data_IF_460508821803
#
_entry.id   IF_460508821803
#
_cell.length_a   1.000
_cell.length_b   1.000
_cell.length_c   1.000
_cell.angle_alpha   90.00
_cell.angle_beta   90.00
_cell.angle_gamma   90.00
#
_symmetry.space_group_name_H-M   'P 1'
#
loop_
_entity.id
_entity.type
_entity.pdbx_description
1 polymer ?
#
# COMPACT_ATOMS: atom_id res chain seq x y z
N UNK A 1 9.34 15.73 36.30
CA UNK A 1 9.23 15.92 34.96
C UNK A 1 7.82 15.37 34.53
N UNK A 2 7.12 16.30 34.20
CA UNK A 2 5.74 16.49 33.77
C UNK A 2 6.07 15.05 31.89
N UNK A 3 4.92 14.60 31.97
CA UNK A 3 5.04 13.51 31.07
C UNK A 3 4.80 14.06 30.06
N UNK A 4 6.24 14.45 28.87
CA UNK A 4 5.88 14.89 27.87
C UNK A 4 5.44 14.30 26.91
N UNK A 5 4.29 14.27 26.52
CA UNK A 5 3.37 13.68 25.19
C UNK A 5 4.02 14.42 23.99
N UNK A 6 4.38 12.89 23.20
CA UNK A 6 4.70 13.41 21.99
C UNK A 6 3.54 12.68 20.92
N UNK A 7 3.66 13.50 19.64
CA UNK A 7 1.80 13.28 18.84
C UNK A 7 3.08 13.54 17.53
N UNK A 8 2.41 11.87 16.85
CA UNK A 8 2.95 12.23 15.39
C UNK A 8 1.91 13.22 14.58
N UNK A 9 2.61 13.06 13.26
CA UNK A 9 2.01 13.99 12.53
C UNK A 9 0.51 13.93 11.55
N UNK A 10 0.39 12.62 11.80
CA UNK A 10 -1.06 12.39 11.61
C UNK A 10 -1.81 12.62 12.90
N UNK A 11 -1.52 12.55 13.97
CA UNK A 11 -2.71 13.04 15.31
C UNK A 11 -2.75 14.59 15.45
N UNK A 12 -2.21 15.88 15.08
CA UNK A 12 -2.08 17.07 15.51
C UNK A 12 -3.12 17.80 14.75
N UNK A 13 -3.20 17.32 13.66
CA UNK A 13 -4.09 18.58 12.88
C UNK A 13 -3.16 19.63 11.95
N UNK A 14 -1.65 19.37 12.74
CA UNK A 14 -0.71 20.97 12.37
C UNK A 14 0.00 20.87 11.07
N UNK A 15 -0.08 19.87 10.57
CA UNK A 15 0.52 19.63 8.94
C UNK A 15 -0.57 18.91 8.13
N UNK A 16 -0.38 19.96 6.73
CA UNK A 16 -1.95 19.70 6.03
C UNK A 16 -0.95 18.38 5.43
N UNK A 17 -2.48 18.07 4.63
CA UNK A 17 -1.40 17.22 3.56
C UNK A 17 -1.05 17.81 2.17
N UNK A 18 -0.88 18.34 1.76
CA UNK A 18 0.37 19.44 1.00
C UNK A 18 1.60 19.14 1.38
N UNK A 19 1.78 19.84 2.62
CA UNK A 19 2.59 20.12 3.32
C UNK A 19 3.47 18.80 3.78
N UNK A 20 2.37 18.09 3.94
CA UNK A 20 3.26 16.65 4.49
C UNK A 20 3.64 16.16 2.88
N UNK A 21 3.24 15.99 1.67
CA UNK A 21 3.81 15.54 0.73
C UNK A 21 5.02 16.38 0.31
N UNK A 22 5.26 18.06 0.28
CA UNK A 22 6.45 18.78 0.53
C UNK A 22 7.22 18.24 1.29
N UNK A 23 7.16 17.68 2.56
CA UNK A 23 8.03 17.54 3.79
C UNK A 23 8.54 16.14 3.14
N UNK A 24 7.55 15.50 2.97
CA UNK A 24 8.08 14.03 2.37
C UNK A 24 9.50 14.03 1.35
N UNK A 25 8.96 15.17 0.25
CA UNK A 25 9.95 15.10 -0.88
C UNK A 25 11.15 15.64 -0.41
N UNK A 26 11.24 16.64 0.37
CA UNK A 26 12.72 17.44 0.71
C UNK A 26 13.37 16.20 1.77
N UNK A 27 13.28 15.53 2.04
CA UNK A 27 14.08 14.36 2.96
C UNK A 27 13.97 12.66 2.63
N UNK A 28 14.87 12.08 3.78
CA UNK A 28 15.25 10.85 3.31
C UNK A 28 13.72 10.20 4.02
N UNK A 29 13.20 9.20 3.53
CA UNK A 29 12.48 8.44 4.41
C UNK A 29 12.15 8.02 5.91
N UNK A 30 13.99 7.55 6.62
CA UNK A 30 14.20 7.77 7.49
C UNK A 30 14.55 9.06 8.58
N UNK A 31 14.94 10.13 7.54
CA UNK A 31 14.61 11.40 8.42
C UNK A 31 13.29 12.15 8.66
N UNK A 32 12.32 11.67 7.49
CA UNK A 32 10.80 12.02 7.58
C UNK A 32 10.20 11.28 9.07
N UNK A 33 10.60 9.55 8.69
CA UNK A 33 10.18 8.88 9.74
C UNK A 33 10.76 9.17 10.97
N UNK A 34 11.58 9.73 11.44
CA UNK A 34 12.39 10.13 13.07
C UNK A 34 11.59 11.32 13.58
N UNK A 35 12.05 12.74 12.36
CA UNK A 35 10.93 14.07 12.74
C UNK A 35 9.76 13.88 12.79
N UNK A 36 9.09 13.35 12.20
CA UNK A 36 7.26 12.99 12.05
C UNK A 36 6.64 12.13 12.69
N UNK A 37 6.83 10.91 12.09
CA UNK A 37 6.07 9.84 12.31
C UNK A 37 6.81 9.12 13.99
N UNK A 38 7.84 9.66 14.60
CA UNK A 38 8.55 9.24 15.79
C UNK A 38 8.92 7.80 15.59
N UNK A 39 9.44 7.33 14.05
CA UNK A 39 10.12 5.65 14.37
C UNK A 39 11.46 5.88 13.84
N UNK A 40 11.81 4.91 14.45
CA UNK A 40 13.38 4.87 13.73
C UNK A 40 13.32 3.46 12.59
N UNK A 41 13.92 4.51 11.90
CA UNK A 41 14.19 3.40 10.24
C UNK A 41 15.71 3.36 10.21
N UNK A 42 16.49 2.81 9.84
CA UNK A 42 17.58 2.65 9.53
C UNK A 42 17.63 2.61 8.17
N UNK A 43 18.58 3.53 7.05
CA UNK A 43 18.56 3.90 5.89
C UNK A 43 19.20 2.96 5.67
N UNK A 44 20.15 2.12 6.08
CA UNK A 44 20.79 0.87 5.47
C UNK A 44 19.49 -0.33 5.24
N UNK A 45 18.59 -0.38 5.77
CA UNK A 45 17.58 -1.54 5.53
C UNK A 45 16.54 -1.34 4.29
N UNK A 46 16.74 0.23 4.15
CA UNK A 46 15.42 1.01 2.98
C UNK A 46 15.91 0.05 1.55
N UNK A 47 15.16 -0.66 1.49
CA UNK A 47 15.10 -1.85 -0.10
C UNK A 47 14.41 -0.77 -0.82
N UNK A 48 14.24 1.00 -0.68
CA UNK A 48 14.01 1.61 -1.81
C UNK A 48 13.86 2.97 -1.12
N UNK A 49 14.45 3.89 -2.30
CA UNK A 49 14.45 5.64 -2.27
C UNK A 49 12.93 6.08 -2.11
N UNK A 50 13.31 7.26 -1.79
CA UNK A 50 11.98 8.22 -1.14
C UNK A 50 10.83 8.09 -2.49
N UNK A 51 9.77 7.76 -2.36
CA UNK A 51 8.93 7.40 -3.50
C UNK A 51 8.09 9.11 -4.09
N UNK A 52 8.50 9.03 -5.74
CA UNK A 52 7.56 10.32 -5.77
C UNK A 52 6.50 10.21 -6.15
N UNK A 53 5.41 11.21 -5.75
CA UNK A 53 3.78 11.47 -5.74
C UNK A 53 3.61 11.75 -7.21
N UNK A 54 2.74 11.23 -7.50
CA UNK A 54 2.09 11.68 -9.17
C UNK A 54 0.74 11.73 -8.63
N UNK A 55 -0.23 12.45 -9.39
CA UNK A 55 -1.69 12.83 -9.26
C UNK A 55 -2.43 12.36 -10.66
N UNK A 56 -1.24 11.89 -11.74
CA UNK A 56 -1.34 11.26 -13.05
C UNK A 56 -2.20 9.36 -12.71
N UNK A 57 -3.64 9.46 -12.24
CA UNK A 57 -3.72 8.04 -12.63
C UNK A 57 -3.52 7.31 -13.48
N UNK A 58 -4.22 7.32 -14.59
CA UNK A 58 -4.21 7.22 -15.67
C UNK A 58 -3.00 5.96 -15.80
N UNK A 59 -1.97 6.06 -15.51
CA UNK A 59 -0.44 5.75 -15.58
C UNK A 59 -0.52 4.25 -15.15
N UNK A 60 -1.23 3.94 -14.16
CA UNK A 60 -1.35 2.43 -13.51
C UNK A 60 -2.65 1.60 -13.86
N UNK A 61 -3.46 2.14 -14.89
CA UNK A 61 -4.25 1.47 -15.86
C UNK A 61 -3.62 -0.05 -16.10
N UNK A 62 -4.50 -1.11 -15.94
CA UNK A 62 -4.03 -2.42 -16.46
C UNK A 62 -3.02 -3.12 -15.84
N UNK A 63 -2.61 -2.11 -14.74
CA UNK A 63 -1.73 -2.39 -13.55
C UNK A 63 -2.24 -4.07 -12.48
N UNK A 64 -0.92 -4.49 -12.09
CA UNK A 64 -0.97 -5.75 -11.51
C UNK A 64 -1.18 -5.36 -10.30
N UNK A 65 -2.67 -6.04 -9.78
CA UNK A 65 -3.55 -5.88 -8.71
C UNK A 65 -2.66 -7.10 -7.53
N UNK A 66 -2.83 -7.08 -6.59
CA UNK A 66 -2.14 -7.89 -5.19
C UNK A 66 -3.01 -7.37 -4.00
N UNK A 67 -3.56 -8.37 -3.00
CA UNK A 67 -4.01 -8.27 -1.19
C UNK A 67 -3.20 -9.21 -0.77
N UNK A 68 -2.97 -8.40 -0.25
CA UNK A 68 -2.04 -9.02 1.71
C UNK A 68 -3.08 -9.09 2.39
N UNK A 69 -3.65 -10.08 2.86
CA UNK A 69 -5.13 -10.51 3.27
C UNK A 69 -4.46 -10.66 4.99
N UNK A 70 -5.25 -10.18 5.99
CA UNK A 70 -5.19 -9.81 7.13
C UNK A 70 -6.35 -11.19 7.70
N UNK A 71 -6.62 -12.21 8.62
CA UNK A 71 -7.37 -12.92 8.82
C UNK A 71 -7.76 -12.99 10.40
N UNK A 72 -6.79 -12.01 11.20
CA UNK A 72 -7.44 -12.13 12.58
C UNK A 72 -6.42 -11.15 13.40
N UNK A 73 -6.45 -11.20 14.81
CA UNK A 73 -5.69 -10.36 15.39
C UNK A 73 -5.47 -8.87 15.28
N UNK A 74 -4.28 -8.45 15.30
CA UNK A 74 -3.69 -7.33 15.07
C UNK A 74 -2.98 -6.63 13.57
N UNK A 75 -3.43 -8.23 12.98
CA UNK A 75 -3.08 -7.88 11.40
C UNK A 75 -3.97 -6.78 10.63
N UNK A 76 -3.23 -6.51 9.90
CA UNK A 76 -3.72 -5.38 8.49
C UNK A 76 -4.07 -6.20 6.91
N UNK A 77 -5.15 -5.71 6.52
CA UNK A 77 -5.22 -6.00 4.83
C UNK A 77 -4.81 -4.97 4.02
N UNK A 78 -3.96 -4.98 3.33
CA UNK A 78 -3.42 -4.23 2.61
C UNK A 78 -3.71 -4.40 0.91
N UNK A 79 -3.90 -3.69 -0.19
CA UNK A 79 -3.98 -3.84 -1.30
C UNK A 79 -3.00 -2.76 -2.04
N UNK A 80 -2.77 -3.22 -3.41
CA UNK A 80 -1.69 -2.78 -3.96
C UNK A 80 -1.90 -3.06 -5.78
N UNK A 81 -1.60 -1.85 -6.44
CA UNK A 81 -1.74 -2.29 -7.47
C UNK A 81 -0.19 -1.66 -8.36
N UNK A 82 0.46 -2.41 -8.98
CA UNK A 82 2.02 -2.08 -9.73
C UNK A 82 1.92 -2.03 -11.18
N UNK A 83 2.60 -1.27 -12.05
CA UNK A 83 2.49 -1.36 -12.92
C UNK A 83 4.38 -0.91 -13.58
N UNK A 84 4.78 -1.15 -14.62
CA UNK A 84 6.06 -1.15 -14.77
C UNK A 84 5.68 -0.31 -16.35
N UNK A 85 6.30 1.20 -16.59
CA UNK A 85 6.23 1.87 -17.70
C UNK A 85 7.36 1.44 -18.54
N UNK A 86 7.39 2.29 -19.66
CA UNK A 86 8.35 2.08 -20.83
C UNK A 86 9.22 2.02 -20.72
N UNK A 87 10.20 2.77 -19.93
CA UNK A 87 10.89 3.53 -19.15
C UNK A 87 11.55 2.36 -18.14
N UNK A 88 11.08 1.75 -17.75
CA UNK A 88 11.38 0.81 -16.56
C UNK A 88 10.90 2.11 -15.35
N UNK A 89 10.70 2.80 -15.43
CA UNK A 89 9.63 3.14 -13.90
C UNK A 89 8.80 2.58 -13.40
N UNK A 90 8.47 2.07 -12.28
CA UNK A 90 7.19 1.69 -11.66
C UNK A 90 6.16 2.72 -10.61
N UNK A 91 5.31 2.57 -11.53
CA UNK A 91 4.41 2.76 -10.84
C UNK A 91 3.24 2.38 -10.03
N UNK A 92 3.07 2.17 -8.43
CA UNK A 92 1.96 1.64 -7.94
C UNK A 92 1.38 2.56 -6.81
N UNK A 93 -0.04 1.71 -6.57
CA UNK A 93 -0.87 2.35 -5.60
C UNK A 93 -0.70 1.46 -4.30
N UNK A 94 -1.07 1.73 -3.09
CA UNK A 94 -1.41 1.12 -2.45
C UNK A 94 -1.98 1.82 -1.24
N UNK A 95 -2.78 0.72 -0.02
CA UNK A 95 -3.99 1.12 1.15
C UNK A 95 -3.81 0.39 1.71
N UNK A 96 -3.89 0.28 3.18
CA UNK A 96 -3.92 -0.34 4.07
C UNK A 96 -4.80 -0.27 4.85
N UNK A 97 -5.49 -1.51 5.75
CA UNK A 97 -6.30 -1.07 6.46
C UNK A 97 -6.57 -1.85 7.80
N UNK A 98 -6.54 -1.61 9.17
CA UNK A 98 -6.25 -2.06 9.98
C UNK A 98 -7.88 -3.27 10.55
N UNK A 99 -8.07 -4.02 9.13
CA UNK A 99 -9.39 -4.58 9.46
C UNK A 99 -9.05 -5.95 8.65
N UNK A 100 -10.31 -6.93 8.36
CA UNK A 100 -10.13 -8.52 8.48
C UNK A 100 -10.21 -8.14 6.86
N UNK A 101 -9.93 -9.02 6.16
CA UNK A 101 -9.78 -9.02 4.36
C UNK A 101 -10.93 -8.77 3.50
N UNK A 102 -12.08 -9.97 4.45
CA UNK A 102 -13.68 -9.60 4.10
C UNK A 102 -14.33 -8.33 3.80
N UNK A 103 -13.91 -7.50 5.57
CA UNK A 103 -14.82 -6.17 5.61
C UNK A 103 -13.89 -4.98 4.41
N UNK A 104 -12.35 -5.35 3.79
CA UNK A 104 -11.90 -4.36 2.77
C UNK A 104 -12.29 -4.97 1.36
N UNK A 105 -12.39 -6.35 1.10
CA UNK A 105 -12.90 -6.32 0.08
C UNK A 105 -14.11 -5.72 -0.96
N UNK A 106 -15.15 -5.43 -0.51
CA UNK A 106 -16.25 -4.09 -1.06
C UNK A 106 -15.28 -2.62 -1.95
N UNK A 107 -14.19 -2.20 -0.75
CA UNK A 107 -13.27 -0.93 -1.28
C UNK A 107 -12.26 -1.68 -1.85
N UNK A 108 -11.53 -2.35 -1.90
CA UNK A 108 -10.79 -3.26 -2.71
C UNK A 108 -11.71 -3.30 -4.22
N UNK A 109 -12.74 -4.07 -4.47
CA UNK A 109 -13.43 -3.93 -5.78
C UNK A 109 -13.80 -2.56 -5.90
N UNK A 110 -13.87 -1.85 -5.51
CA UNK A 110 -13.91 -0.31 -6.04
C UNK A 110 -12.78 0.57 -6.35
N UNK A 111 -11.75 0.15 -5.62
CA UNK A 111 -10.12 0.80 -5.98
C UNK A 111 -9.52 -0.22 -7.04
N UNK A 112 -10.01 -1.51 -7.80
CA UNK A 112 -9.94 -2.20 -8.84
C UNK A 112 -10.34 -1.57 -10.06
N UNK A 113 -11.76 -1.57 -9.93
CA UNK A 113 -12.32 -1.04 -11.07
C UNK A 113 -12.14 0.77 -11.33
N UNK A 114 -11.93 1.46 -10.41
CA UNK A 114 -11.36 2.70 -10.44
C UNK A 114 -10.33 2.88 -10.99
N UNK A 115 -9.37 1.99 -10.55
CA UNK A 115 -8.18 2.02 -11.41
C UNK A 115 -7.80 1.80 -12.90
N UNK A 116 -8.57 0.65 -13.01
CA UNK A 116 -9.19 -0.37 -14.27
C UNK A 116 -7.75 -1.42 -14.37
N UNK A 117 -7.85 -1.88 -13.01
CA UNK A 117 -6.39 -3.11 -12.43
C UNK A 117 -6.68 -4.18 -13.22
N UNK A 118 -5.52 -4.71 -14.06
CA UNK A 118 -5.91 -6.41 -14.36
C UNK A 118 -5.92 -7.27 -13.15
N UNK A 119 -5.24 -8.76 -13.52
CA UNK A 119 -5.36 -9.65 -12.86
C UNK A 119 -5.16 -9.23 -11.35
N UNK A 120 -5.74 -9.80 -10.14
CA UNK A 120 -5.74 -9.85 -9.02
C UNK A 120 -4.63 -11.05 -8.70
N UNK A 121 -2.89 -11.08 -7.89
CA UNK A 121 -2.57 -11.91 -7.52
C UNK A 121 -2.22 -12.01 -6.31
N UNK A 122 -3.07 -13.43 -5.62
CA UNK A 122 -3.22 -13.67 -4.51
C UNK A 122 -2.09 -14.89 -4.01
N UNK A 123 -1.74 -14.78 -2.88
CA UNK A 123 -0.86 -15.62 -1.92
C UNK A 123 -1.13 -16.73 -1.62
N UNK A 124 -1.15 -18.18 -1.47
CA UNK A 124 -2.08 -19.30 -1.64
C UNK A 124 -1.44 -20.03 0.00
N UNK A 125 -0.58 -19.29 0.85
CA UNK A 125 -0.62 -20.24 1.71
C UNK A 125 -1.63 -20.01 3.14
N UNK A 126 -1.86 -20.86 3.30
CA UNK A 126 -2.48 -20.76 5.10
C UNK A 126 -4.18 -20.42 4.16
N UNK A 127 -4.90 -19.31 5.10
CA UNK A 127 -5.97 -19.30 4.75
C UNK A 127 -6.39 -18.12 3.72
N UNK A 128 -5.39 -17.50 3.35
CA UNK A 128 -5.04 -16.90 2.06
C UNK A 128 -5.93 -17.77 0.62
N UNK A 129 -6.00 -19.29 0.71
CA UNK A 129 -6.83 -19.41 0.00
C UNK A 129 -8.14 -19.35 -0.38
N UNK A 130 -9.20 -18.88 0.80
CA UNK A 130 -10.46 -18.67 0.87
C UNK A 130 -10.52 -17.35 -0.07
N UNK A 131 -9.30 -16.19 0.17
CA UNK A 131 -9.04 -14.92 -0.63
C UNK A 131 -9.77 -15.22 -2.32
N UNK A 132 -9.14 -15.94 -2.65
CA UNK A 132 -8.85 -16.54 -4.34
C UNK A 132 -10.07 -16.99 -4.11
N UNK A 133 -10.39 -17.64 -3.58
CA UNK A 133 -12.37 -18.24 -3.94
C UNK A 133 -12.96 -17.24 -4.05
N UNK A 134 -12.96 -16.19 -2.96
CA UNK A 134 -14.41 -15.13 -2.67
C UNK A 134 -13.69 -14.04 -3.97
N UNK A 135 -13.06 -13.80 -4.59
CA UNK A 135 -13.12 -12.97 -5.79
C UNK A 135 -12.91 -13.78 -6.99
N UNK A 136 -12.90 -14.67 -6.95
CA UNK A 136 -12.88 -15.82 -8.25
C UNK A 136 -15.11 -15.79 -8.30
N UNK A 137 -15.28 -16.31 -7.04
CA UNK A 137 -17.16 -16.16 -6.83
C UNK A 137 -17.49 -14.53 -7.12
N UNK A 138 -16.61 -13.41 -7.22
CA UNK A 138 -17.49 -12.37 -7.68
C UNK A 138 -17.23 -11.42 -9.28
N UNK A 139 -16.35 -12.92 -9.63
CA UNK A 139 -16.10 -12.98 -11.34
C UNK A 139 -15.11 -11.46 -11.53
N UNK A 140 -13.34 -11.80 -10.72
CA UNK A 140 -12.44 -11.59 -10.81
C UNK A 140 -11.33 -12.63 -11.28
N UNK A 141 -10.93 -11.74 -12.41
CA UNK A 141 -9.24 -12.41 -12.49
C UNK A 141 -8.48 -12.37 -11.87
N UNK A 142 -8.09 -14.07 -11.28
CA UNK A 142 -7.09 -14.10 -10.12
C UNK A 142 -6.02 -15.45 -10.57
N UNK A 143 -4.80 -15.00 -10.34
CA UNK A 143 -3.84 -15.60 -10.70
C UNK A 143 -3.23 -15.65 -8.97
N UNK A 144 -2.90 -17.28 -8.67
CA UNK A 144 -2.14 -18.20 -7.59
C UNK A 144 -1.03 -17.81 -7.53
N UNK A 145 -0.40 -17.50 -6.39
CA UNK A 145 1.18 -18.16 -6.72
C UNK A 145 1.99 -18.85 -4.57
N UNK A 146 2.77 -19.18 -5.17
CA UNK A 146 3.02 -19.99 -4.00
C UNK A 146 4.63 -18.86 -3.37
N UNK A 147 4.91 -19.44 -2.10
CA UNK A 147 5.74 -18.26 -1.44
C UNK A 147 6.62 -18.18 -1.95
N UNK A 148 7.91 -20.05 -2.66
CA UNK A 148 9.12 -20.11 -3.60
C UNK A 148 9.31 -19.60 -4.91
N UNK A 149 8.32 -18.27 -4.90
CA UNK A 149 8.79 -18.06 -6.33
C UNK A 149 8.76 -16.67 -6.47
N UNK A 150 7.72 -15.26 -5.45
CA UNK A 150 7.75 -13.99 -5.57
C UNK A 150 8.08 -13.97 -4.33
N UNK A 151 8.83 -13.30 -3.59
CA UNK A 151 9.20 -12.55 -2.45
C UNK A 151 8.55 -10.89 -3.44
N UNK A 152 7.11 -10.76 -2.80
CA UNK A 152 6.68 -9.65 -3.28
C UNK A 152 7.21 -8.12 -2.95
N UNK A 153 8.26 -8.37 -1.35
CA UNK A 153 8.78 -7.59 -0.72
C UNK A 153 9.52 -6.46 -1.70
N UNK A 154 9.21 -6.45 -3.11
CA UNK A 154 10.08 -5.81 -4.37
C UNK A 154 9.61 -4.32 -4.81
N UNK A 155 8.65 -4.39 -4.56
CA UNK A 155 7.37 -2.96 -5.24
C UNK A 155 7.33 -2.27 -4.31
N UNK A 156 7.23 -1.30 -3.50
CA UNK A 156 6.60 0.14 -3.48
C UNK A 156 6.90 1.24 -4.01
N UNK A 157 6.15 1.80 -5.01
CA UNK A 157 6.03 2.96 -5.64
C UNK A 157 4.10 3.50 -5.15
N UNK A 158 3.93 4.65 -4.58
CA UNK A 158 2.49 4.89 -4.33
C UNK A 158 2.06 6.42 -4.96
N UNK A 159 0.91 5.87 -5.91
CA UNK A 159 0.42 6.82 -6.38
C UNK A 159 -0.94 7.32 -5.61
N UNK A 160 -0.87 8.86 -5.39
CA UNK A 160 -1.71 9.20 -3.92
C UNK A 160 -3.11 9.03 -4.38
N UNK A 161 -3.81 8.36 -3.44
CA UNK A 161 -5.54 8.71 -2.93
C UNK A 161 -5.51 8.73 -1.73
N UNK A 162 -5.25 9.63 -0.61
CA UNK A 162 -5.39 9.57 0.63
C UNK A 162 -7.37 9.54 0.99
N UNK A 163 -7.77 8.99 1.16
CA UNK A 163 -9.18 8.99 1.44
C UNK A 163 -9.31 8.10 2.39
N UNK A 164 -9.22 8.31 3.55
CA UNK A 164 -9.57 8.05 4.96
C UNK A 164 -10.39 9.43 5.34
N UNK A 165 -11.76 9.35 5.32
CA UNK A 165 -12.32 9.17 6.44
C UNK A 165 -12.78 8.63 7.71
#
# INVERSE_FOLDING_TARGET
MPNVKKFDCYETGLIDKEQRKALQQSMTPSLFAANYELKHIADSESLFTAPTYIDNTNLIYNGVAHIDAAYGGGDSTAFTIFKEQKDGTIIGFGKKWQKHVDDCLPEILQLHQYYQAGTFYTETNGDKGYLAKHLIERSQYVQKYHEKQISLSRYLLICGSIGAE
#
